data_IF_706086450621
#
_entry.id   IF_706086450621
#
_cell.length_a   1.000
_cell.length_b   1.000
_cell.length_c   1.000
_cell.angle_alpha   90.00
_cell.angle_beta   90.00
_cell.angle_gamma   90.00
#
_symmetry.space_group_name_H-M   'P 1'
#
loop_
_entity.id
_entity.type
_entity.pdbx_description
1 polymer ?
#
# COMPACT_ATOMS: atom_id res chain seq x y z
N UNK A 1 -14.48 14.01 -9.19
CA UNK A 1 -13.66 12.65 -9.46
C UNK A 1 -14.43 11.20 -8.91
N UNK A 2 -14.55 10.99 -8.16
CA UNK A 2 -14.61 9.42 -7.02
C UNK A 2 -16.14 9.38 -8.15
N UNK A 3 -17.24 9.95 -8.00
CA UNK A 3 -18.38 9.99 -8.80
C UNK A 3 -18.84 9.63 -10.28
N UNK A 4 -17.78 10.71 -11.32
CA UNK A 4 -17.38 10.30 -12.52
C UNK A 4 -16.65 9.02 -12.79
N UNK A 5 -15.51 8.44 -11.74
CA UNK A 5 -15.17 6.85 -12.16
C UNK A 5 -16.25 6.03 -12.06
N UNK A 6 -16.70 6.37 -11.03
CA UNK A 6 -17.99 4.86 -10.52
C UNK A 6 -18.80 5.33 -11.67
N UNK A 7 -19.53 6.53 -12.35
CA UNK A 7 -20.44 6.46 -13.09
C UNK A 7 -19.95 5.78 -14.85
N UNK A 8 -18.90 5.85 -14.75
CA UNK A 8 -18.37 5.24 -15.74
C UNK A 8 -17.96 3.67 -15.58
N UNK A 9 -16.74 3.25 -14.70
CA UNK A 9 -16.82 2.15 -14.02
C UNK A 9 -18.10 0.99 -13.95
N UNK A 10 -19.22 1.48 -13.03
CA UNK A 10 -20.00 1.04 -12.28
C UNK A 10 -19.60 0.74 -10.93
N UNK A 11 -18.19 0.58 -10.75
CA UNK A 11 -17.18 0.33 -9.43
C UNK A 11 -17.14 1.36 -8.69
N UNK A 12 -17.36 1.07 -7.63
CA UNK A 12 -16.68 1.85 -6.22
C UNK A 12 -15.53 1.83 -5.71
N UNK A 13 -14.40 2.38 -7.17
CA UNK A 13 -13.09 1.84 -7.47
C UNK A 13 -12.41 2.32 -6.19
N UNK A 14 -12.49 2.82 -5.27
CA UNK A 14 -11.68 3.28 -4.04
C UNK A 14 -12.52 2.15 -3.06
N UNK A 15 -12.94 2.08 -2.72
CA UNK A 15 -13.28 0.94 -2.17
C UNK A 15 -13.16 -0.35 -2.14
N UNK A 16 -13.63 -0.41 -3.41
CA UNK A 16 -13.27 -2.00 -4.28
C UNK A 16 -11.71 -1.79 -4.14
N UNK A 17 -10.68 -1.14 -4.22
CA UNK A 17 -9.35 -1.58 -4.19
C UNK A 17 -8.89 -1.49 -2.71
N UNK A 18 -9.12 -0.66 -1.54
CA UNK A 18 -8.83 -0.56 -0.08
C UNK A 18 -9.56 -1.68 0.60
N UNK A 19 -11.14 -2.49 -0.12
CA UNK A 19 -10.68 -3.98 0.55
C UNK A 19 -9.95 -5.13 -0.35
N UNK A 20 -9.57 -5.16 -1.48
CA UNK A 20 -8.63 -5.63 -2.20
C UNK A 20 -7.72 -5.66 -1.58
N UNK A 21 -6.84 -4.34 -0.68
CA UNK A 21 -5.70 -4.39 -0.49
C UNK A 21 -5.84 -4.65 1.02
N UNK A 22 -6.10 -4.64 1.33
CA UNK A 22 -6.86 -5.22 3.20
C UNK A 22 -6.67 -6.75 3.19
N UNK A 23 -7.92 -7.01 1.63
CA UNK A 23 -8.04 -8.81 2.33
C UNK A 23 -6.12 -9.25 1.75
N UNK A 24 -5.31 -8.82 1.24
CA UNK A 24 -3.82 -9.31 0.31
C UNK A 24 -3.38 -8.96 1.54
N UNK A 25 -3.40 -7.99 2.72
CA UNK A 25 -2.16 -7.29 3.26
C UNK A 25 -1.24 -8.67 3.90
N UNK A 26 -2.03 -9.66 4.42
CA UNK A 26 -1.32 -10.59 4.90
C UNK A 26 0.03 -11.46 4.51
N UNK A 27 -0.81 -11.91 3.12
CA UNK A 27 -0.19 -11.97 1.83
C UNK A 27 1.05 -11.31 1.38
N UNK A 28 0.95 -10.27 1.11
CA UNK A 28 1.96 -8.95 0.99
C UNK A 28 2.94 -8.88 1.82
N UNK A 29 2.67 -9.12 3.43
CA UNK A 29 3.95 -9.18 4.77
C UNK A 29 4.52 -10.53 4.09
N UNK A 30 3.98 -11.46 3.88
CA UNK A 30 4.62 -12.93 3.56
C UNK A 30 5.22 -12.49 2.30
N UNK A 31 5.22 -11.96 1.32
CA UNK A 31 6.00 -11.59 -0.03
C UNK A 31 7.13 -10.69 0.16
N UNK A 32 6.94 -9.75 1.19
CA UNK A 32 7.91 -8.50 1.70
C UNK A 32 8.83 -9.52 2.42
N UNK A 33 8.58 -10.42 3.33
CA UNK A 33 9.50 -11.44 4.17
C UNK A 33 10.26 -12.13 3.08
N UNK A 34 10.33 -12.77 1.96
CA UNK A 34 10.85 -13.05 0.99
C UNK A 34 11.97 -12.62 0.57
N UNK A 35 11.79 -11.12 0.39
CA UNK A 35 13.32 -10.87 -0.19
C UNK A 35 13.94 -10.48 0.56
N UNK A 36 15.04 -9.96 0.20
CA UNK A 36 16.55 -10.32 0.94
C UNK A 36 17.08 -8.80 1.07
N UNK A 37 18.62 -8.71 1.24
CA UNK A 37 19.27 -7.46 1.14
C UNK A 37 18.58 -6.47 1.21
N UNK A 38 19.21 -4.78 0.52
CA UNK A 38 18.72 -3.61 0.71
C UNK A 38 17.27 -3.28 0.55
N UNK A 39 16.27 -4.28 -0.65
CA UNK A 39 15.47 -4.63 -0.58
C UNK A 39 14.67 -4.88 1.38
N UNK A 40 14.85 -5.67 1.11
CA UNK A 40 13.94 -6.24 2.58
C UNK A 40 14.45 -4.95 3.99
N UNK A 41 15.29 -4.54 4.09
CA UNK A 41 15.78 -3.14 4.48
C UNK A 41 14.89 -2.11 4.53
N UNK A 42 14.78 -1.83 3.34
CA UNK A 42 14.17 -0.56 2.71
C UNK A 42 12.14 -0.63 2.89
N UNK A 43 12.23 -2.46 2.95
CA UNK A 43 10.57 -2.68 2.76
C UNK A 43 10.15 -2.45 4.57
N UNK A 44 11.30 -3.36 5.43
CA UNK A 44 11.07 -3.06 6.91
C UNK A 44 11.28 -1.37 7.53
N UNK A 45 11.99 -0.40 6.68
CA UNK A 45 12.01 0.65 7.52
C UNK A 45 10.48 1.60 7.21
N UNK A 46 9.85 0.97 5.71
CA UNK A 46 8.89 1.45 5.83
C UNK A 46 7.26 0.59 6.61
N UNK A 47 7.56 0.08 7.01
CA UNK A 47 6.82 -0.74 8.03
C UNK A 47 6.45 -0.60 9.56
N UNK A 48 7.85 0.32 9.82
CA UNK A 48 7.94 0.91 11.62
C UNK A 48 6.57 1.69 11.82
N UNK A 49 5.92 2.07 10.86
CA UNK A 49 4.76 3.04 11.45
C UNK A 49 3.55 2.40 11.83
N UNK A 50 2.98 1.17 11.07
CA UNK A 50 2.19 0.22 11.15
C UNK A 50 2.46 -0.60 12.50
N UNK A 51 3.89 -0.76 13.26
CA UNK A 51 3.87 -1.53 14.06
C UNK A 51 3.71 -0.50 15.38
N UNK A 52 3.80 0.85 15.58
CA UNK A 52 3.71 2.18 16.14
C UNK A 52 1.83 2.39 16.23
N UNK A 53 1.33 1.94 15.43
CA UNK A 53 -0.18 2.28 15.18
C UNK A 53 -0.90 1.27 14.77
N UNK A 54 -2.28 1.07 15.39
CA UNK A 54 -2.87 -0.33 15.21
C UNK A 54 -3.85 0.72 14.18
N UNK A 55 -3.68 1.95 13.21
CA UNK A 55 -4.84 2.44 12.28
C UNK A 55 -4.88 1.69 10.88
N UNK A 56 -5.73 1.74 10.32
CA UNK A 56 -6.09 0.93 9.10
C UNK A 56 -5.39 1.83 7.92
N UNK A 57 -5.72 3.06 8.13
CA UNK A 57 -5.06 3.99 6.97
C UNK A 57 -3.49 3.52 7.18
N UNK A 58 -3.16 3.64 8.21
CA UNK A 58 -1.37 3.31 8.50
C UNK A 58 -0.95 2.39 7.78
N UNK A 59 -1.50 1.13 8.22
CA UNK A 59 -1.37 -0.41 7.80
C UNK A 59 -1.32 -0.28 6.44
N UNK A 60 -2.80 0.66 5.54
CA UNK A 60 -2.73 0.54 4.00
C UNK A 60 -1.37 1.22 3.45
N UNK A 61 -1.18 2.80 3.87
CA UNK A 61 -0.51 3.22 3.71
C UNK A 61 1.18 2.18 3.73
N UNK A 62 1.35 2.03 4.39
CA UNK A 62 2.95 1.07 4.92
C UNK A 62 2.67 0.58 3.56
N UNK A 63 1.60 -1.10 3.75
CA UNK A 63 1.72 -2.15 2.59
C UNK A 63 1.81 -1.57 1.18
N UNK A 64 1.51 -0.49 1.17
CA UNK A 64 1.40 0.40 -0.55
C UNK A 64 2.74 0.59 -0.71
N UNK A 65 3.54 1.23 0.49
CA UNK A 65 5.01 1.55 0.39
C UNK A 65 6.10 0.25 0.12
N UNK A 66 5.35 -1.02 1.07
CA UNK A 66 6.38 -1.62 0.67
C UNK A 66 6.18 -2.64 -0.66
N UNK A 67 4.59 -1.81 -1.11
CA UNK A 67 4.76 -2.74 -2.78
C UNK A 67 5.17 -1.91 -3.76
N UNK A 68 5.40 -0.55 -3.70
CA UNK A 68 6.10 0.20 -4.38
C UNK A 68 7.79 -0.13 -4.02
N UNK A 69 8.48 -0.22 -3.27
CA UNK A 69 9.75 -1.09 -2.91
C UNK A 69 9.93 -2.27 -3.74
N UNK A 70 9.11 -3.02 -2.81
CA UNK A 70 9.05 -4.66 -3.75
C UNK A 70 8.86 -4.25 -5.37
N UNK A 71 8.10 -3.86 -6.29
CA UNK A 71 8.55 -3.52 -8.10
C UNK A 71 9.81 -2.23 -7.82
N UNK A 72 10.45 -2.25 -7.05
CA UNK A 72 11.56 -1.42 -7.66
C UNK A 72 11.11 -0.11 -7.93
N UNK A 73 10.41 0.35 -7.35
CA UNK A 73 9.51 1.83 -7.61
C UNK A 73 10.16 2.56 -6.36
N UNK A 74 10.47 4.02 -6.75
CA UNK A 74 10.43 4.66 -6.00
C UNK A 74 9.06 5.45 -5.00
N UNK A 75 8.18 4.76 -3.45
CA UNK A 75 7.36 5.64 -2.71
C UNK A 75 7.27 6.73 -2.96
N UNK A 76 8.19 7.65 -3.04
CA UNK A 76 7.78 8.98 -2.94
C UNK A 76 7.46 9.44 -4.07
N UNK A 77 7.22 9.04 -5.30
CA UNK A 77 6.47 8.88 -6.93
C UNK A 77 5.28 8.41 -6.62
N UNK A 78 4.49 8.01 -5.69
CA UNK A 78 3.51 7.88 -5.68
C UNK A 78 2.34 8.15 -4.33
N UNK A 79 2.85 8.89 -3.61
CA UNK A 79 2.30 9.62 -2.92
C UNK A 79 2.63 10.82 -2.85
N UNK A 80 1.49 12.00 -3.99
CA UNK A 80 1.65 13.26 -4.10
C UNK A 80 0.18 13.81 -2.86
N UNK A 81 0.67 14.46 -2.21
CA UNK A 81 -0.73 15.26 -1.90
C UNK A 81 -1.24 15.80 -2.57
N UNK A 82 -2.41 15.81 -3.10
CA UNK A 82 -2.87 16.59 -3.84
C UNK A 82 -3.81 17.42 -2.64
N UNK A 83 -3.57 18.52 -2.58
CA UNK A 83 -4.16 20.05 -2.00
C UNK A 83 -5.28 20.11 -2.83
#
# INVERSE_FOLDING_TARGET
INAEFRRITTLPLQSKFLSQLDRFSDDLLKVFLKKGGVIRKRIQDAMVPMSQNDNIETKRECILKGLCIYLNEDPQHLVKEYL
#
